data_IF_614989093124
#
_entry.id   IF_614989093124
#
_cell.length_a   1.000
_cell.length_b   1.000
_cell.length_c   1.000
_cell.angle_alpha   90.00
_cell.angle_beta   90.00
_cell.angle_gamma   90.00
#
_symmetry.space_group_name_H-M   'P 1'
#
loop_
_entity.id
_entity.type
_entity.pdbx_description
1 polymer ?
#
# COMPACT_ATOMS: atom_id res chain seq x y z
N UNK A 1 3.18 -17.54 -7.61
CA UNK A 1 2.62 -16.08 -6.58
C UNK A 1 1.18 -16.14 -6.29
N UNK A 2 1.03 -17.24 -4.94
CA UNK A 2 -0.52 -17.86 -4.96
C UNK A 2 -1.64 -16.80 -4.86
N UNK A 3 -1.27 -15.56 -4.90
CA UNK A 3 -2.12 -14.41 -4.08
C UNK A 3 -2.99 -13.73 -5.26
N UNK A 4 -2.37 -13.88 -6.70
CA UNK A 4 -2.91 -12.89 -7.52
C UNK A 4 -3.84 -14.00 -8.48
N UNK A 5 -4.81 -13.26 -9.13
CA UNK A 5 -5.15 -14.25 -10.34
C UNK A 5 -4.36 -14.28 -11.81
N UNK A 6 -4.59 -15.56 -12.07
CA UNK A 6 -3.89 -15.64 -13.36
C UNK A 6 -5.05 -15.41 -14.40
N UNK A 7 -4.32 -15.09 -15.49
CA UNK A 7 -5.27 -14.40 -16.52
C UNK A 7 -4.47 -15.38 -17.94
N UNK A 8 -5.67 -15.80 -18.29
CA UNK A 8 -5.32 -16.67 -19.56
C UNK A 8 -4.56 -15.95 -21.03
N UNK A 9 -5.26 -14.78 -20.99
CA UNK A 9 -4.63 -13.89 -21.95
C UNK A 9 -3.32 -13.79 -22.07
N UNK A 10 -2.91 -13.33 -23.26
CA UNK A 10 -1.04 -13.30 -23.35
C UNK A 10 -0.65 -12.09 -23.08
N UNK A 11 -1.92 -10.86 -22.48
CA UNK A 11 -1.86 -9.14 -22.72
C UNK A 11 -1.43 -8.52 -24.00
N UNK A 12 -0.77 -7.16 -23.80
CA UNK A 12 -0.55 -6.86 -25.25
C UNK A 12 0.73 -6.71 -25.15
N UNK A 13 1.86 -6.30 -26.28
CA UNK A 13 3.14 -6.10 -26.34
C UNK A 13 3.97 -4.67 -25.20
N UNK A 14 5.06 -5.15 -24.59
CA UNK A 14 5.07 -3.91 -23.70
C UNK A 14 5.36 -2.97 -23.78
N UNK A 15 6.06 -2.35 -25.35
CA UNK A 15 6.19 -0.92 -25.89
C UNK A 15 4.67 -0.10 -26.21
N UNK A 16 3.47 -0.94 -26.72
CA UNK A 16 2.23 -0.57 -26.34
C UNK A 16 1.21 -0.04 -25.57
N UNK A 17 1.90 -1.19 -23.95
CA UNK A 17 1.09 -0.85 -23.02
C UNK A 17 1.59 0.22 -22.15
N UNK A 18 3.08 0.61 -22.50
CA UNK A 18 3.85 1.90 -22.36
C UNK A 18 3.21 2.93 -22.54
N UNK A 19 3.18 3.16 -24.26
CA UNK A 19 2.60 4.03 -24.54
C UNK A 19 1.40 5.00 -24.30
N UNK A 20 0.00 3.85 -23.92
CA UNK A 20 -0.67 4.10 -23.21
C UNK A 20 -1.23 4.51 -22.12
N UNK A 21 -0.10 3.62 -21.19
CA UNK A 21 0.61 4.41 -19.52
C UNK A 21 0.93 5.66 -19.65
N UNK A 22 1.47 6.30 -20.48
CA UNK A 22 1.96 7.40 -21.13
C UNK A 22 0.67 8.39 -20.83
N UNK A 23 -0.32 7.72 -21.87
CA UNK A 23 -1.13 9.12 -22.34
C UNK A 23 -2.05 9.10 -20.61
N UNK A 24 -2.20 7.55 -20.04
CA UNK A 24 -3.15 7.97 -19.21
C UNK A 24 -2.56 8.74 -17.88
N UNK A 25 -1.83 8.45 -17.78
CA UNK A 25 -0.73 9.31 -16.30
C UNK A 25 -0.63 10.40 -16.86
N UNK A 26 -0.91 11.12 -18.12
CA UNK A 26 -0.65 12.63 -18.38
C UNK A 26 -1.99 12.63 -17.98
N UNK A 27 -3.29 12.51 -18.48
CA UNK A 27 -4.28 12.81 -18.13
C UNK A 27 -4.98 12.47 -16.39
N UNK A 28 -4.04 11.79 -15.52
CA UNK A 28 -4.32 11.52 -13.93
C UNK A 28 -3.73 12.76 -13.75
N UNK A 29 -2.34 13.40 -13.94
CA UNK A 29 -1.87 14.47 -13.92
C UNK A 29 -2.66 15.94 -14.05
N UNK A 30 -3.24 16.34 -15.34
CA UNK A 30 -3.99 17.17 -15.58
C UNK A 30 -5.20 17.07 -14.63
N UNK A 31 -6.08 16.15 -14.39
CA UNK A 31 -6.73 15.87 -13.85
C UNK A 31 -6.83 16.41 -12.18
N UNK A 32 -5.53 16.08 -11.55
CA UNK A 32 -4.94 16.39 -10.39
C UNK A 32 -5.07 17.81 -10.48
N UNK A 33 -4.38 18.03 -11.41
CA UNK A 33 -4.13 19.65 -11.11
C UNK A 33 -5.39 20.43 -11.16
N UNK A 34 -5.98 20.11 -11.83
CA UNK A 34 -7.68 20.75 -12.30
C UNK A 34 -8.20 20.58 -10.70
N UNK A 35 -8.48 19.51 -9.75
CA UNK A 35 -8.60 19.48 -8.62
C UNK A 35 -8.14 20.59 -7.69
N UNK A 36 -6.78 20.56 -7.47
CA UNK A 36 -5.99 21.62 -6.71
C UNK A 36 -6.45 22.48 -6.80
N UNK A 37 -6.35 22.80 -8.36
CA UNK A 37 -7.13 24.35 -8.80
C UNK A 37 -8.06 25.04 -8.55
N UNK A 38 -9.20 23.67 -8.03
CA UNK A 38 -10.68 23.99 -7.81
C UNK A 38 -10.35 24.50 -6.27
N UNK A 39 -9.66 23.58 -5.57
CA UNK A 39 -10.36 22.90 -4.46
C UNK A 39 -11.49 23.21 -3.53
N UNK A 40 -12.34 21.46 -4.51
CA UNK A 40 -13.57 21.42 -4.19
C UNK A 40 -13.35 20.19 -4.02
N UNK A 41 -14.30 19.40 -3.11
CA UNK A 41 -14.61 18.02 -3.04
C UNK A 41 -15.12 17.90 -4.20
N UNK A 42 -14.26 16.05 -4.52
CA UNK A 42 -15.64 16.03 -6.05
C UNK A 42 -16.91 15.22 -5.83
N UNK A 43 -17.35 15.53 -6.83
CA UNK A 43 -18.65 14.87 -6.84
C UNK A 43 -19.46 13.66 -6.48
N UNK A 44 -18.43 12.83 -6.06
CA UNK A 44 -18.96 11.27 -6.26
C UNK A 44 -18.66 11.13 -4.25
N UNK A 45 -18.48 9.43 -4.52
CA UNK A 45 -18.35 9.11 -2.81
C UNK A 45 -17.33 8.28 -2.64
N UNK A 46 -16.53 8.63 -1.44
CA UNK A 46 -15.19 7.75 -1.23
C UNK A 46 -15.56 6.12 -1.72
N UNK A 47 -16.55 5.14 -1.68
CA UNK A 47 -16.41 4.26 -1.94
C UNK A 47 -16.15 4.02 -4.20
N UNK A 48 -16.62 5.18 -4.04
CA UNK A 48 -16.13 5.54 -6.09
C UNK A 48 -15.18 6.03 -6.21
N UNK A 49 -14.20 6.72 -5.29
CA UNK A 49 -12.65 6.84 -5.71
C UNK A 49 -12.01 5.56 -5.36
N UNK A 50 -12.50 4.98 -4.31
CA UNK A 50 -11.62 3.77 -4.05
C UNK A 50 -11.91 2.47 -5.25
N UNK A 51 -13.17 2.58 -5.80
CA UNK A 51 -13.34 1.43 -6.95
C UNK A 51 -12.68 2.00 -8.17
N UNK A 52 -12.50 3.45 -8.82
CA UNK A 52 -12.31 3.39 -9.94
C UNK A 52 -10.69 3.54 -9.21
N UNK A 53 -10.09 3.43 -8.65
CA UNK A 53 -8.80 2.96 -8.34
C UNK A 53 -8.42 0.83 -8.87
N UNK A 54 -8.96 0.62 -8.26
CA UNK A 54 -9.39 -1.06 -8.51
C UNK A 54 -9.71 -0.93 -9.51
N UNK A 55 -10.47 -0.47 -11.16
CA UNK A 55 -10.94 -0.51 -11.96
C UNK A 55 -9.07 -0.52 -12.75
N UNK A 56 -8.71 0.66 -12.43
CA UNK A 56 -7.47 1.39 -13.35
C UNK A 56 -6.39 0.12 -13.05
N UNK A 57 -5.97 -0.68 -11.72
CA UNK A 57 -5.44 -1.56 -11.64
C UNK A 57 -5.92 -2.87 -12.63
N UNK A 58 -7.42 -3.25 -12.66
CA UNK A 58 -7.83 -4.28 -12.98
C UNK A 58 -7.41 -4.45 -14.98
N UNK A 59 -7.92 -2.49 -15.43
CA UNK A 59 -7.30 -2.60 -16.50
C UNK A 59 -5.80 -3.03 -16.94
N UNK A 60 -4.58 -2.50 -16.12
CA UNK A 60 -3.57 -2.38 -15.94
C UNK A 60 -3.31 -3.41 -16.18
N UNK A 61 -3.66 -4.56 -15.10
CA UNK A 61 -3.39 -6.20 -14.92
C UNK A 61 -3.56 -7.06 -16.14
N UNK A 62 -4.54 -6.55 -17.06
CA UNK A 62 -5.40 -7.44 -18.19
C UNK A 62 -4.73 -6.58 -19.26
N UNK A 63 -3.98 -5.83 -19.21
CA UNK A 63 -2.94 -5.37 -20.34
C UNK A 63 -1.62 -5.83 -20.57
N UNK A 64 -0.77 -6.37 -19.17
CA UNK A 64 0.17 -6.73 -19.07
C UNK A 64 -0.05 -8.16 -19.88
N UNK A 65 1.55 -8.98 -20.67
CA UNK A 65 1.93 -9.39 -20.73
C UNK A 65 2.52 -10.77 -19.41
N UNK A 66 2.29 -11.84 -19.48
CA UNK A 66 3.03 -12.73 -18.64
C UNK A 66 4.13 -12.56 -17.80
N UNK A 67 5.65 -11.92 -18.27
CA UNK A 67 6.55 -11.91 -18.38
C UNK A 67 6.19 -9.99 -17.36
N UNK A 68 5.64 -9.46 -17.47
CA UNK A 68 5.28 -8.44 -17.22
C UNK A 68 4.49 -8.53 -15.77
N UNK A 69 3.35 -9.34 -15.87
CA UNK A 69 2.75 -9.59 -14.89
C UNK A 69 3.68 -10.18 -13.36
N UNK A 70 4.17 -11.41 -14.10
CA UNK A 70 5.61 -11.47 -13.08
C UNK A 70 6.27 -10.62 -12.70
N UNK A 71 6.97 -9.59 -13.12
CA UNK A 71 7.85 -8.54 -12.34
C UNK A 71 7.45 -7.91 -11.63
N UNK A 72 5.82 -7.51 -11.51
CA UNK A 72 4.94 -6.84 -10.98
C UNK A 72 4.21 -7.05 -10.11
N UNK A 73 4.53 -8.35 -9.87
CA UNK A 73 3.22 -9.18 -8.80
C UNK A 73 3.71 -9.09 -7.62
N UNK A 74 4.90 -8.54 -7.10
CA UNK A 74 5.20 -8.29 -5.79
C UNK A 74 4.23 -7.13 -5.74
N UNK A 75 4.27 -5.90 -6.36
CA UNK A 75 3.72 -4.91 -5.95
C UNK A 75 2.21 -4.92 -5.95
N UNK A 76 1.42 -5.69 -7.19
CA UNK A 76 0.46 -5.65 -6.92
C UNK A 76 -0.23 -6.44 -5.88
N UNK A 77 0.26 -7.55 -5.51
CA UNK A 77 0.22 -8.62 -4.45
C UNK A 77 -0.21 -7.65 -3.26
N UNK A 78 1.13 -6.65 -2.90
CA UNK A 78 0.93 -5.67 -1.32
C UNK A 78 -0.40 -4.72 -2.06
N UNK A 79 -0.64 -4.20 -3.13
CA UNK A 79 -1.72 -3.28 -2.93
C UNK A 79 -2.92 -4.38 -2.23
N UNK A 80 -3.04 -5.12 -3.45
CA UNK A 80 -4.46 -6.48 -2.60
C UNK A 80 -4.28 -6.96 -1.53
N UNK A 81 -3.15 -7.45 -0.88
CA UNK A 81 -3.06 -7.09 1.03
C UNK A 81 -4.17 -6.01 1.54
N UNK A 82 -4.17 -4.76 1.07
CA UNK A 82 -5.22 -3.88 1.82
C UNK A 82 -6.76 -4.16 1.57
N UNK A 83 -6.92 -4.64 0.29
CA UNK A 83 -7.93 -5.37 0.08
C UNK A 83 -8.66 -6.54 0.37
N UNK A 84 -7.66 -7.24 0.57
CA UNK A 84 -8.15 -9.15 1.76
C UNK A 84 -8.43 -8.06 3.34
N UNK A 85 -7.55 -6.99 3.60
CA UNK A 85 -8.06 -6.87 4.81
C UNK A 85 -9.09 -6.38 4.78
N UNK A 86 -9.48 -5.50 3.91
CA UNK A 86 -10.76 -4.96 4.32
C UNK A 86 -11.89 -6.06 3.83
N UNK A 87 -11.95 -6.84 3.16
CA UNK A 87 -12.33 -7.83 2.77
C UNK A 87 -12.90 -8.79 4.15
N UNK A 88 -11.91 -8.84 5.26
CA UNK A 88 -11.91 -9.39 6.66
C UNK A 88 -12.51 -8.66 7.52
N UNK A 89 -12.52 -7.07 7.14
CA UNK A 89 -12.85 -6.18 8.00
C UNK A 89 -14.38 -6.18 8.02
N UNK A 90 -14.99 -6.34 6.74
CA UNK A 90 -16.67 -6.18 6.52
C UNK A 90 -17.01 -7.80 6.75
N UNK A 91 -16.55 -8.60 6.91
CA UNK A 91 -16.79 -10.25 7.03
C UNK A 91 -16.87 -9.88 8.44
N UNK A 92 -16.02 -9.37 9.10
CA UNK A 92 -16.14 -9.16 10.79
C UNK A 92 -17.45 -8.41 10.62
N UNK A 93 -17.44 -7.40 10.42
CA UNK A 93 -18.46 -6.91 10.17
C UNK A 93 -20.06 -7.27 9.94
N UNK A 94 -20.03 -8.29 9.79
CA UNK A 94 -21.42 -8.46 8.55
C UNK A 94 -21.88 -8.01 7.62
N UNK A 95 -21.24 -7.09 7.18
CA UNK A 95 -20.90 -6.48 5.55
C UNK A 95 -20.65 -6.83 4.21
N UNK A 96 -21.60 -8.43 3.66
CA UNK A 96 -21.51 -9.13 3.23
C UNK A 96 -21.54 -7.92 1.40
N UNK A 97 -22.39 -7.57 1.10
CA UNK A 97 -22.20 -6.54 -0.24
C UNK A 97 -21.06 -5.96 -0.11
N UNK A 98 -20.40 -5.41 0.75
CA UNK A 98 -18.97 -4.82 0.57
C UNK A 98 -17.93 -5.48 0.65
N UNK A 99 -18.10 -6.58 0.58
CA UNK A 99 -17.16 -7.91 0.39
C UNK A 99 -17.55 -8.42 -1.18
N UNK A 100 -18.29 -8.33 -1.36
CA UNK A 100 -18.82 -8.54 -2.66
C UNK A 100 -18.27 -6.90 -3.83
N UNK A 101 -18.69 -6.00 -3.41
CA UNK A 101 -18.10 -4.69 -4.23
C UNK A 101 -16.36 -4.78 -4.45
N UNK A 102 -15.80 -4.69 -3.09
CA UNK A 102 -14.57 -5.04 -2.62
C UNK A 102 -13.46 -5.86 -3.89
N UNK A 103 -14.21 -6.85 -4.28
CA UNK A 103 -13.87 -8.27 -5.02
C UNK A 103 -14.04 -8.23 -6.30
N UNK A 104 -15.15 -7.18 -6.97
CA UNK A 104 -15.48 -7.19 -8.51
C UNK A 104 -14.34 -7.02 -9.03
N UNK A 105 -13.30 -5.87 -9.05
CA UNK A 105 -12.23 -4.97 -9.50
C UNK A 105 -11.10 -6.06 -8.84
N UNK A 106 -11.14 -6.79 -8.26
CA UNK A 106 -9.88 -7.34 -7.40
C UNK A 106 -9.20 -8.37 -7.90
N UNK A 107 -7.64 -8.30 -8.10
CA UNK A 107 -6.63 -8.55 -8.38
C UNK A 107 -6.52 -10.39 -7.94
N UNK A 108 -6.94 -10.67 -6.51
CA UNK A 108 -6.85 -12.09 -6.18
C UNK A 108 -7.30 -12.82 -6.68
N UNK A 109 -6.68 -13.82 -6.72
CA UNK A 109 -6.70 -14.93 -7.31
C UNK A 109 -8.11 -15.94 -6.86
N UNK A 110 -8.84 -17.10 -7.66
CA UNK A 110 -10.40 -17.32 -7.14
C UNK A 110 -10.60 -18.14 -6.36
N UNK A 111 -9.43 -18.98 -5.82
CA UNK A 111 -9.41 -19.75 -4.34
C UNK A 111 -9.28 -18.91 -3.37
N UNK A 112 -8.87 -17.80 -3.35
CA UNK A 112 -8.90 -16.53 -2.08
C UNK A 112 -10.32 -15.98 -2.05
N UNK A 113 -10.87 -15.56 -3.54
CA UNK A 113 -12.03 -14.91 -3.57
C UNK A 113 -13.27 -15.76 -3.13
N UNK A 114 -13.04 -17.17 -3.75
CA UNK A 114 -14.05 -17.79 -2.91
C UNK A 114 -14.00 -18.34 -1.14
N UNK A 115 -12.55 -17.97 -0.76
CA UNK A 115 -12.38 -18.12 0.67
C UNK A 115 -13.13 -16.82 1.28
N UNK A 116 -12.94 -15.44 0.71
CA UNK A 116 -13.27 -14.41 0.88
C UNK A 116 -15.15 -14.62 1.41
N UNK A 117 -15.78 -14.50 -0.04
CA UNK A 117 -17.07 -14.74 -0.66
C UNK A 117 -18.36 -15.65 0.69
N UNK A 118 -17.33 -17.24 0.35
CA UNK A 118 -18.12 -18.37 1.24
C UNK A 118 -18.17 -17.99 2.61
N UNK A 119 -16.70 -17.75 3.20
CA UNK A 119 -16.83 -17.88 4.80
C UNK A 119 -17.71 -17.68 5.51
N UNK A 120 -18.77 -17.99 6.36
CA UNK A 120 -19.83 -17.59 7.47
C UNK A 120 -19.46 -15.98 8.63
N UNK A 121 -18.35 -16.11 9.24
CA UNK A 121 -17.19 -15.45 9.76
C UNK A 121 -16.06 -15.33 9.41
N UNK A 122 -15.10 -14.12 10.23
CA UNK A 122 -14.07 -13.57 10.33
C UNK A 122 -13.00 -15.32 10.37
N UNK A 123 -13.11 -16.38 11.38
CA UNK A 123 -12.33 -17.10 11.71
C UNK A 123 -12.15 -18.13 10.53
N UNK A 124 -13.63 -18.68 10.32
CA UNK A 124 -13.85 -19.65 9.16
C UNK A 124 -13.05 -18.75 7.48
N UNK A 125 -13.14 -17.03 7.31
CA UNK A 125 -12.24 -16.85 6.30
C UNK A 125 -10.73 -16.98 6.32
N UNK A 126 -10.45 -16.73 7.72
CA UNK A 126 -8.85 -16.56 7.83
C UNK A 126 -8.49 -18.30 7.89
N UNK A 127 -8.68 -19.38 8.44
CA UNK A 127 -8.46 -21.07 8.25
C UNK A 127 -8.93 -21.26 6.37
N UNK A 128 -9.64 -20.79 6.08
CA UNK A 128 -9.93 -21.21 4.19
C UNK A 128 -8.60 -20.09 3.94
N UNK A 129 -8.10 -18.94 4.13
CA UNK A 129 -6.87 -17.97 3.73
C UNK A 129 -5.58 -19.02 3.63
N UNK A 130 -5.48 -19.03 4.93
CA UNK A 130 -4.64 -20.59 5.39
C UNK A 130 -4.28 -21.64 4.24
N UNK A 131 -5.19 -22.49 4.07
CA UNK A 131 -5.17 -23.32 3.17
C UNK A 131 -5.00 -22.91 1.78
N UNK A 132 -5.74 -21.76 1.42
CA UNK A 132 -4.98 -21.78 -0.21
C UNK A 132 -4.49 -20.58 -0.48
N UNK A 133 -3.90 -19.78 0.08
CA UNK A 133 -2.72 -18.86 0.20
C UNK A 133 -1.13 -19.24 1.20
N UNK A 134 -0.91 -20.17 1.35
CA UNK A 134 -0.13 -19.97 2.79
C UNK A 134 1.25 -19.56 2.65
N UNK A 135 1.87 -19.19 1.32
CA UNK A 135 2.82 -18.86 1.03
C UNK A 135 2.76 -17.96 0.47
N UNK A 136 1.88 -17.14 0.33
CA UNK A 136 1.45 -15.41 0.70
C UNK A 136 1.18 -14.79 1.84
N UNK A 137 0.38 -15.49 2.80
CA UNK A 137 0.23 -15.03 4.03
C UNK A 137 1.53 -15.50 5.06
N UNK A 138 2.80 -15.66 4.78
CA UNK A 138 3.79 -15.81 5.40
C UNK A 138 3.66 -16.58 6.55
N UNK A 139 2.46 -17.31 7.06
CA UNK A 139 2.15 -17.79 8.20
C UNK A 139 1.69 -19.59 8.01
N UNK A 140 2.45 -20.20 8.48
CA UNK A 140 1.71 -21.74 8.86
C UNK A 140 0.25 -21.82 9.11
N UNK A 141 -0.26 -22.99 9.08
CA UNK A 141 -1.26 -23.07 9.52
C UNK A 141 -1.91 -22.37 11.03
N UNK A 142 -2.83 -21.72 10.99
CA UNK A 142 -3.32 -21.49 12.23
C UNK A 142 -2.57 -20.09 12.58
N UNK A 143 -1.32 -19.27 12.66
CA UNK A 143 -0.86 -18.48 12.67
C UNK A 143 -1.62 -16.90 12.57
N UNK A 144 -2.62 -16.76 11.45
CA UNK A 144 -3.39 -15.68 11.60
C UNK A 144 -4.76 -15.80 12.05
N UNK A 145 -5.04 -17.19 12.67
CA UNK A 145 -5.71 -16.97 13.85
C UNK A 145 -5.54 -16.69 15.12
N UNK A 146 -4.40 -17.47 15.79
CA UNK A 146 -3.58 -16.75 16.87
C UNK A 146 -3.66 -15.11 16.53
N UNK A 147 -3.37 -14.81 15.59
CA UNK A 147 -3.26 -13.05 15.74
C UNK A 147 -4.06 -12.84 15.39
N UNK A 148 -5.25 -13.07 15.66
CA UNK A 148 -6.86 -12.75 15.57
C UNK A 148 -7.28 -12.50 17.04
N UNK A 149 -7.30 -13.95 17.67
CA UNK A 149 -7.22 -14.34 18.99
C UNK A 149 -6.33 -13.24 20.04
N UNK A 150 -5.36 -12.86 19.70
CA UNK A 150 -4.55 -11.84 20.68
C UNK A 150 -4.67 -10.50 20.58
N UNK A 151 -5.49 -9.77 19.78
CA UNK A 151 -5.86 -8.62 19.53
C UNK A 151 -6.65 -8.36 18.10
N UNK A 152 -7.52 -9.49 17.74
CA UNK A 152 -8.24 -8.92 16.58
C UNK A 152 -7.86 -8.60 15.44
N UNK A 153 -8.59 -8.17 14.17
CA UNK A 153 -8.22 -8.08 13.25
C UNK A 153 -6.75 -6.83 12.67
N UNK A 154 -6.78 -6.05 13.26
CA UNK A 154 -5.22 -4.92 13.65
C UNK A 154 -3.98 -5.61 13.75
N UNK A 155 -3.70 -7.11 14.60
CA UNK A 155 -2.88 -7.73 14.67
C UNK A 155 -2.90 -8.89 13.47
N UNK A 156 -3.97 -9.04 12.98
CA UNK A 156 -3.78 -9.83 11.45
C UNK A 156 -3.20 -9.28 10.37
N UNK A 157 -3.65 -7.81 10.40
CA UNK A 157 -3.38 -6.87 9.15
C UNK A 157 -1.89 -6.74 9.27
N UNK A 158 -1.87 -6.81 10.77
CA UNK A 158 -0.15 -6.01 11.04
C UNK A 158 0.77 -7.63 10.52
N UNK A 159 0.35 -8.50 11.20
CA UNK A 159 1.24 -9.65 10.89
C UNK A 159 1.46 -9.95 9.24
N UNK A 160 0.07 -10.05 8.63
CA UNK A 160 -0.04 -9.94 7.43
C UNK A 160 1.17 -9.40 6.52
N UNK A 161 1.22 -7.89 6.33
CA UNK A 161 1.55 -6.92 6.06
C UNK A 161 3.36 -7.15 6.04
N UNK A 162 3.90 -7.42 7.16
CA UNK A 162 4.95 -7.71 7.94
C UNK A 162 5.50 -8.87 7.01
N UNK A 163 4.43 -10.06 7.58
CA UNK A 163 5.59 -11.48 6.98
C UNK A 163 5.68 -11.52 5.52
N UNK A 164 4.66 -10.92 4.81
CA UNK A 164 4.66 -10.51 2.97
C UNK A 164 5.56 -9.56 3.18
N UNK A 165 6.25 -8.22 3.17
CA UNK A 165 7.19 -7.75 2.86
C UNK A 165 8.32 -8.58 2.88
N UNK A 166 9.17 -9.04 4.39
CA UNK A 166 9.56 -9.81 4.19
C UNK A 166 9.70 -10.36 3.64
N UNK A 167 9.21 -11.42 3.43
CA UNK A 167 9.61 -12.43 2.27
C UNK A 167 9.35 -12.06 1.06
N UNK A 168 8.60 -10.97 0.75
CA UNK A 168 8.82 -10.53 -0.53
C UNK A 168 9.77 -10.00 -0.96
N UNK A 169 10.58 -9.36 -0.44
CA UNK A 169 12.40 -8.56 -0.59
C UNK A 169 13.29 -9.90 -0.72
N UNK A 170 12.82 -10.67 0.05
CA UNK A 170 14.19 -11.74 -0.44
C UNK A 170 13.71 -12.47 -1.67
N UNK A 171 13.00 -12.21 -2.39
CA UNK A 171 12.90 -13.35 -3.59
C UNK A 171 13.90 -12.56 -4.98
N UNK A 172 13.53 -13.17 -6.16
CA UNK A 172 14.53 -12.53 -7.09
C UNK A 172 13.26 -11.57 -7.92
N UNK A 173 13.61 -10.22 -7.58
CA UNK A 173 13.00 -9.14 -7.79
C UNK A 173 13.49 -8.66 -8.99
N UNK A 174 12.74 -7.43 -9.76
CA UNK A 174 13.15 -6.67 -11.02
C UNK A 174 14.02 -5.71 -10.04
N UNK A 175 14.91 -4.59 -10.24
CA UNK A 175 15.55 -3.69 -9.84
C UNK A 175 14.54 -2.85 -9.31
N UNK A 176 14.01 -2.20 -10.24
CA UNK A 176 13.15 -1.28 -9.77
C UNK A 176 11.96 -1.48 -8.58
N UNK A 177 11.46 -2.62 -8.79
CA UNK A 177 10.49 -3.53 -7.48
C UNK A 177 11.52 -3.82 -6.27
N UNK A 178 12.46 -3.95 -6.37
CA UNK A 178 13.47 -4.03 -5.20
C UNK A 178 13.05 -2.55 -4.32
N UNK A 179 13.82 -1.73 -4.86
CA UNK A 179 13.76 -0.60 -4.25
C UNK A 179 12.49 0.50 -4.27
N UNK A 180 11.45 0.12 -4.89
CA UNK A 180 10.40 0.40 -4.54
C UNK A 180 9.83 -0.67 -3.10
N UNK A 181 10.21 -1.86 -3.04
CA UNK A 181 9.57 -2.50 -1.96
C UNK A 181 10.45 -2.04 -0.29
N UNK A 182 11.98 -2.00 -0.51
CA UNK A 182 12.98 -2.03 0.30
C UNK A 182 12.40 -0.19 1.05
N UNK A 183 12.01 0.51 0.23
CA UNK A 183 11.82 2.08 0.49
C UNK A 183 10.17 2.05 1.19
N UNK A 184 8.91 1.03 0.61
CA UNK A 184 8.11 1.24 1.53
C UNK A 184 8.39 0.60 3.37
N UNK A 185 8.76 -0.59 2.85
CA UNK A 185 9.39 -1.48 4.32
C UNK A 185 9.77 0.09 5.05
N UNK A 186 10.93 1.06 4.45
CA UNK A 186 11.64 2.12 5.42
C UNK A 186 10.28 2.98 5.96
N UNK A 187 10.10 3.30 5.18
CA UNK A 187 8.48 4.61 5.37
C UNK A 187 7.73 3.50 6.56
N UNK A 188 7.44 2.25 6.11
CA UNK A 188 6.55 1.86 7.67
C UNK A 188 7.13 1.66 8.67
N UNK A 189 8.51 1.32 8.41
CA UNK A 189 9.29 1.18 9.60
C UNK A 189 9.26 2.93 10.62
N UNK A 190 9.78 3.34 9.80
CA UNK A 190 9.56 5.13 10.13
C UNK A 190 8.58 5.66 10.87
N UNK A 191 7.14 5.19 9.94
CA UNK A 191 5.71 5.50 10.97
C UNK A 191 6.23 4.37 12.30
N UNK A 192 6.38 3.54 12.12
CA UNK A 192 6.08 2.39 13.62
C UNK A 192 6.96 2.94 14.34
N UNK A 193 8.54 3.74 14.49
CA UNK A 193 9.20 4.38 15.42
C UNK A 193 8.28 5.26 15.75
N UNK A 194 7.55 6.51 14.90
CA UNK A 194 6.79 7.42 15.69
C UNK A 194 5.36 7.65 15.75
N UNK A 195 4.84 6.29 16.09
CA UNK A 195 3.76 5.92 16.62
C UNK A 195 4.35 5.59 18.27
N UNK A 196 5.11 5.18 18.33
CA UNK A 196 5.87 4.59 19.78
C UNK A 196 6.26 5.77 20.27
N UNK A 197 7.06 6.94 19.97
CA UNK A 197 7.53 7.93 20.27
C UNK A 197 6.14 9.02 20.82
N UNK A 198 5.38 9.03 20.03
CA UNK A 198 3.80 9.58 20.24
C UNK A 198 3.00 8.76 21.53
N UNK A 199 2.85 7.78 21.38
CA UNK A 199 1.83 7.00 22.37
C UNK A 199 2.80 6.63 23.24
N UNK A 200 3.76 6.34 23.71
CA UNK A 200 4.63 5.93 24.99
C UNK A 200 4.51 4.75 25.07
N UNK A 201 4.86 3.89 24.23
CA UNK A 201 4.35 2.60 24.87
C UNK A 201 5.81 1.79 24.55
N UNK A 202 5.72 1.80 26.08
CA UNK A 202 7.08 0.53 26.06
C UNK A 202 6.96 -0.57 26.65
N UNK A 203 6.07 -1.30 26.74
CA UNK A 203 5.69 -2.50 27.19
C UNK A 203 5.95 -3.73 25.67
N UNK A 204 5.80 -3.47 24.74
CA UNK A 204 5.81 -3.92 23.20
C UNK A 204 7.00 -3.89 22.86
N UNK A 205 7.49 -5.35 22.14
CA UNK A 205 8.60 -4.79 21.72
C UNK A 205 8.28 -4.69 19.39
N UNK A 206 9.06 -3.34 19.26
CA UNK A 206 8.59 -3.17 17.93
C UNK A 206 8.82 -3.96 16.92
N UNK A 207 7.38 -4.44 16.25
CA UNK A 207 7.14 -5.15 15.11
C UNK A 207 7.60 -4.30 13.61
N UNK A 208 8.95 -4.31 13.75
CA UNK A 208 9.54 -3.95 12.47
C UNK A 208 9.77 -4.66 11.34
N UNK A 209 9.72 -4.70 10.19
CA UNK A 209 9.85 -5.33 8.89
C UNK A 209 11.27 -4.87 8.33
N UNK A 210 11.79 -6.15 8.64
CA UNK A 210 13.31 -7.00 8.04
C UNK A 210 12.98 -6.81 6.46
N UNK A 211 14.75 -6.11 6.22
CA UNK A 211 14.20 -5.96 4.58
C UNK A 211 14.52 -4.97 4.22
N UNK A 212 14.17 -3.69 4.87
CA UNK A 212 14.82 -2.38 4.36
C UNK A 212 16.19 -1.98 4.36
N UNK A 213 16.16 -0.62 3.87
CA UNK A 213 17.61 0.16 4.35
C UNK A 213 17.92 0.41 5.92
N UNK A 214 17.21 0.35 6.58
CA UNK A 214 17.15 0.59 7.47
C UNK A 214 17.66 -0.57 8.37
N UNK A 215 18.20 0.15 9.87
CA UNK A 215 19.06 -0.95 10.16
C UNK A 215 18.00 -1.26 11.49
N UNK A 216 17.43 -2.80 11.81
CA UNK A 216 16.28 -3.31 13.00
C UNK A 216 17.00 -2.33 14.34
N UNK A 217 18.21 -1.99 14.64
CA UNK A 217 19.05 -2.06 15.62
C UNK A 217 19.08 -0.52 15.64
N UNK A 218 19.01 0.01 14.95
CA UNK A 218 19.28 1.86 14.82
C UNK A 218 17.39 1.63 14.63
N UNK A 219 16.56 1.69 14.24
CA UNK A 219 15.25 1.47 14.35
C UNK A 219 14.74 1.45 15.93
N UNK A 220 15.44 0.70 16.84
CA UNK A 220 15.00 0.26 18.04
C UNK A 220 15.53 1.32 18.98
N UNK A 221 16.45 1.73 18.45
CA UNK A 221 17.08 2.77 19.39
C UNK A 221 16.63 4.10 18.82
N UNK A 222 16.05 4.67 17.95
CA UNK A 222 15.29 6.05 17.74
C UNK A 222 14.26 5.51 18.23
N UNK A 223 13.49 4.33 18.76
CA UNK A 223 12.12 4.34 19.00
C UNK A 223 12.02 4.55 20.58
N UNK A 224 13.17 4.83 21.87
CA UNK A 224 13.59 4.72 22.85
C UNK A 224 13.36 6.34 23.37
N UNK A 225 12.49 6.85 24.41
CA UNK A 225 12.19 7.87 25.25
C UNK A 225 12.97 8.62 24.78
N UNK A 226 13.00 10.15 24.37
CA UNK A 226 13.45 11.01 24.21
C UNK A 226 14.72 11.37 22.69
N UNK A 227 14.41 9.94 22.22
CA UNK A 227 15.35 10.21 20.94
C UNK A 227 14.97 10.80 19.66
N UNK A 228 14.08 11.81 20.17
CA UNK A 228 14.01 12.48 18.84
C UNK A 228 14.71 13.20 17.42
N UNK A 229 15.57 13.26 18.04
CA UNK A 229 17.51 13.20 16.95
C UNK A 229 17.35 12.65 16.71
N UNK A 230 17.38 10.85 16.69
CA UNK A 230 17.81 9.74 15.90
C UNK A 230 16.53 9.69 15.16
N UNK A 231 15.67 10.09 15.68
CA UNK A 231 14.15 9.89 15.19
C UNK A 231 13.79 10.80 13.68
N UNK A 232 14.53 11.80 13.83
CA UNK A 232 14.78 12.74 12.90
C UNK A 232 15.97 12.73 12.03
N UNK A 233 16.75 11.87 12.16
CA UNK A 233 17.58 11.41 11.43
C UNK A 233 16.98 10.69 10.28
N UNK A 234 16.48 9.39 11.11
CA UNK A 234 15.96 8.50 10.28
C UNK A 234 14.56 8.96 9.12
N UNK A 235 14.02 10.03 9.56
CA UNK A 235 13.29 10.62 8.67
C UNK A 235 13.66 11.64 7.26
N UNK A 236 15.16 12.18 7.85
CA UNK A 236 15.73 12.55 6.86
C UNK A 236 16.65 11.79 5.63
N UNK A 237 16.91 10.35 6.28
CA UNK A 237 17.73 9.22 5.16
C UNK A 237 16.69 8.80 5.13
N UNK A 238 15.06 8.84 4.75
CA UNK A 238 14.19 8.15 3.71
C UNK A 238 13.03 9.20 3.18
N UNK A 239 13.41 10.35 3.84
CA UNK A 239 12.27 11.41 2.82
C UNK A 239 13.34 12.98 2.24
N UNK A 240 14.47 12.71 2.44
CA UNK A 240 15.56 13.57 1.80
C UNK A 240 16.06 14.80 3.22
N UNK A 241 17.01 15.25 3.02
CA UNK A 241 17.94 15.90 3.76
C UNK A 241 17.26 17.52 3.45
N UNK A 242 16.73 18.00 3.18
CA UNK A 242 15.34 18.48 3.12
C UNK A 242 13.89 18.48 3.53
N UNK A 243 14.07 17.20 4.45
CA UNK A 243 12.61 17.01 5.00
C UNK A 243 12.30 17.83 6.21
N UNK A 244 11.38 18.71 5.93
CA UNK A 244 11.08 19.07 7.35
C UNK A 244 10.87 18.82 8.69
N UNK A 245 11.70 19.47 9.69
CA UNK A 245 12.11 18.73 11.24
C UNK A 245 10.32 18.54 11.42
N UNK A 246 9.88 17.36 11.86
CA UNK A 246 8.17 17.34 12.22
C UNK A 246 7.92 17.46 12.88
N UNK A 247 7.01 18.63 13.35
CA UNK A 247 6.46 19.34 14.49
C UNK A 247 5.02 18.87 14.68
N UNK A 248 4.81 17.83 15.35
CA UNK A 248 2.95 17.01 15.84
C UNK A 248 2.30 16.55 15.71
N UNK A 249 2.44 16.06 14.48
CA UNK A 249 1.24 15.25 13.55
C UNK A 249 1.88 14.25 12.94
N UNK A 250 1.05 12.85 12.91
CA UNK A 250 1.29 11.62 12.13
C UNK A 250 1.02 11.76 10.97
N UNK A 251 0.03 12.47 10.24
CA UNK A 251 -0.73 12.43 9.15
C UNK A 251 0.35 13.33 8.62
N UNK A 252 1.22 14.81 8.71
CA UNK A 252 1.69 15.28 8.20
C UNK A 252 3.46 14.54 8.11
N UNK A 253 3.89 13.36 8.34
CA UNK A 253 5.14 12.72 8.46
C UNK A 253 4.59 11.66 7.39
N UNK A 254 3.33 11.19 8.00
CA UNK A 254 2.71 9.68 6.14
C UNK A 254 2.76 10.70 5.11
N UNK A 255 2.83 11.46 5.31
CA UNK A 255 2.27 12.54 3.83
C UNK A 255 3.62 12.68 3.15
N UNK A 256 4.49 13.35 3.93
CA UNK A 256 5.91 13.49 3.51
C UNK A 256 6.68 12.46 3.27
N UNK A 257 6.80 10.95 3.52
CA UNK A 257 7.37 10.10 3.62
C UNK A 257 6.77 9.82 2.14
N UNK A 258 5.50 9.49 1.74
CA UNK A 258 4.48 9.46 0.61
C UNK A 258 4.99 9.67 -0.53
N UNK A 259 4.90 11.54 -0.23
CA UNK A 259 5.38 12.29 -1.19
C UNK A 259 6.48 12.11 -1.81
N UNK A 260 7.73 11.87 -1.01
CA UNK A 260 9.14 11.43 -1.20
C UNK A 260 9.54 10.54 -2.22
N UNK A 261 8.61 9.06 -1.93
CA UNK A 261 8.52 7.66 -2.46
C UNK A 261 7.66 8.16 -4.19
N UNK A 262 6.74 9.05 -3.96
CA UNK A 262 6.32 9.41 -4.97
C UNK A 262 7.15 10.21 -5.84
N UNK A 263 8.19 11.43 -5.52
CA UNK A 263 9.04 11.59 -5.88
C UNK A 263 10.16 10.73 -6.60
N UNK A 264 10.75 10.10 -5.80
CA UNK A 264 11.66 8.92 -6.41
C UNK A 264 10.98 8.12 -6.92
N UNK A 265 9.79 7.35 -7.24
CA UNK A 265 9.51 7.04 -8.47
C UNK A 265 9.13 7.75 -9.61
N UNK A 266 9.26 9.26 -9.76
CA UNK A 266 8.55 9.77 -10.97
C UNK A 266 10.12 10.40 -11.65
N UNK A 267 11.34 10.09 -9.98
CA UNK A 267 12.40 10.06 -11.14
C UNK A 267 13.05 8.53 -12.05
N UNK A 268 12.69 7.65 -11.24
CA UNK A 268 12.79 6.33 -11.81
C UNK A 268 12.03 6.09 -12.54
N UNK A 269 10.86 6.39 -13.21
CA UNK A 269 10.48 6.70 -14.07
C UNK A 269 10.78 7.32 -15.72
N UNK A 270 11.73 7.79 -15.15
CA UNK A 270 12.16 8.80 -16.16
C UNK A 270 13.54 8.24 -16.87
N UNK A 271 14.39 7.48 -15.97
CA UNK A 271 15.54 7.36 -16.09
C UNK A 271 15.79 5.39 -16.12
N UNK A 272 14.71 5.23 -15.60
CA UNK A 272 14.75 3.81 -15.72
C UNK A 272 13.64 3.31 -16.97
N UNK A 273 13.80 1.81 -16.88
CA UNK A 273 12.66 0.65 -18.01
C UNK A 273 11.63 0.67 -17.65
N UNK A 274 10.49 -0.17 -18.56
CA UNK A 274 9.42 0.05 -18.76
C UNK A 274 8.75 -0.49 -17.06
N UNK A 275 9.67 -1.28 -16.02
CA UNK A 275 8.81 -2.13 -14.96
C UNK A 275 8.83 -0.37 -14.14
N UNK A 276 9.62 0.50 -14.15
CA UNK A 276 9.66 1.94 -13.24
C UNK A 276 8.69 2.84 -13.88
N UNK A 277 8.26 2.96 -15.32
CA UNK A 277 7.29 3.62 -15.82
C UNK A 277 5.59 3.37 -15.31
N UNK A 278 5.82 1.80 -14.87
CA UNK A 278 4.51 1.41 -14.63
C UNK A 278 4.56 1.43 -13.33
N UNK A 279 5.17 1.15 -12.48
CA UNK A 279 5.40 2.15 -11.19
C UNK A 279 5.26 3.12 -10.73
N UNK A 280 5.64 4.17 -11.18
CA UNK A 280 5.12 5.62 -11.18
C UNK A 280 3.74 5.41 -11.44
N UNK A 281 3.29 4.77 -12.18
CA UNK A 281 1.87 4.97 -12.74
C UNK A 281 0.69 4.30 -11.70
N UNK A 282 1.05 3.19 -11.15
CA UNK A 282 0.54 2.60 -10.43
C UNK A 282 0.60 3.66 -9.20
N UNK A 283 1.74 3.88 -8.57
CA UNK A 283 1.43 4.61 -7.52
C UNK A 283 0.68 5.96 -7.81
N UNK A 284 1.00 7.02 -8.88
CA UNK A 284 0.22 8.08 -9.15
C UNK A 284 -1.24 7.56 -8.81
N UNK A 285 -1.82 6.45 -9.55
CA UNK A 285 -3.42 6.69 -9.61
C UNK A 285 -3.41 6.21 -7.92
N UNK A 286 -2.82 5.42 -7.01
CA UNK A 286 -3.13 5.52 -5.64
C UNK A 286 -2.94 6.84 -4.56
N UNK A 287 -2.25 7.62 -5.08
CA UNK A 287 -1.87 9.22 -4.62
C UNK A 287 -3.36 9.93 -5.51
N UNK A 288 -3.90 9.62 -6.35
CA UNK A 288 -4.69 10.69 -6.70
C UNK A 288 -5.98 9.96 -6.34
N UNK A 289 -6.38 8.62 -5.98
CA UNK A 289 -7.04 8.28 -5.03
C UNK A 289 -7.35 9.11 -4.08
N UNK A 290 -6.64 8.61 -2.97
CA UNK A 290 -6.18 9.25 -1.56
C UNK A 290 -5.90 10.59 -1.46
N UNK A 291 -5.60 11.68 -2.49
CA UNK A 291 -5.95 13.12 -1.80
C UNK A 291 -7.48 13.56 -2.21
N UNK A 292 -7.93 12.66 -3.26
CA UNK A 292 -9.95 12.88 -3.73
C UNK A 292 -10.33 12.57 -2.13
N UNK A 293 -10.22 11.06 -1.78
CA UNK A 293 -10.95 10.52 -0.66
C UNK A 293 -10.34 11.69 0.34
N UNK A 294 -9.02 12.86 0.61
CA UNK A 294 -8.76 13.80 1.19
C UNK A 294 -9.90 15.10 1.03
N UNK A 295 -9.68 15.17 0.07
CA UNK A 295 -10.76 16.42 -0.37
C UNK A 295 -11.84 16.43 -0.07
N UNK A 296 -12.70 15.08 -0.36
CA UNK A 296 -13.64 15.04 -0.06
C UNK A 296 -14.32 14.87 1.51
N UNK A 297 -13.77 14.73 2.08
CA UNK A 297 -13.50 14.93 3.21
C UNK A 297 -13.59 16.09 4.30
N UNK A 298 -12.68 16.43 3.79
CA UNK A 298 -11.71 18.43 4.04
C UNK A 298 -12.66 19.04 4.03
N UNK A 299 -13.95 19.13 3.37
CA UNK A 299 -14.84 20.23 3.67
C UNK A 299 -15.67 19.90 5.23
N UNK A 300 -15.17 19.22 6.14
CA UNK A 300 -15.52 18.78 7.33
C UNK A 300 -14.47 19.70 8.37
N UNK A 301 -13.26 19.79 7.99
CA UNK A 301 -11.85 20.06 8.51
C UNK A 301 -10.96 21.67 8.46
N UNK A 302 -11.38 21.92 7.18
CA UNK A 302 -10.93 23.08 6.76
C UNK A 302 -9.65 23.32 6.25
N UNK A 303 -9.05 24.43 5.02
CA UNK A 303 -8.42 24.43 4.26
C UNK A 303 -6.84 24.54 4.43
N UNK A 304 -7.01 24.43 5.40
CA UNK A 304 -5.05 24.56 6.42
C UNK A 304 -4.68 23.74 6.31
N UNK A 305 -5.49 22.34 6.82
CA UNK A 305 -4.73 21.03 6.97
C UNK A 305 -4.66 20.25 5.28
N UNK A 306 -5.72 20.86 5.20
CA UNK A 306 -5.30 20.03 3.41
C UNK A 306 -4.07 20.14 2.54
N UNK A 307 -3.66 21.55 2.87
CA UNK A 307 -2.68 21.71 2.17
C UNK A 307 -1.49 21.08 2.71
N UNK A 308 -1.41 20.70 3.56
CA UNK A 308 -0.66 19.65 4.96
C UNK A 308 -0.72 18.17 4.04
N UNK A 309 -1.66 17.68 3.90
CA UNK A 309 -2.10 16.17 3.57
C UNK A 309 -2.25 15.91 2.52
N UNK A 310 -2.17 16.44 1.55
CA UNK A 310 -2.11 16.63 0.11
C UNK A 310 -0.88 16.11 -0.59
N UNK A 311 -0.19 15.04 -1.38
CA UNK A 311 0.43 14.87 -2.19
C UNK A 311 0.75 15.32 -3.25
N UNK A 312 1.98 16.32 -3.87
CA UNK A 312 2.29 16.97 -5.20
C UNK A 312 2.42 16.39 -6.03
#
# INVERSE_FOLDING_TARGET
MELLRDIAKDGFPTDYLIARVRARRAAVTREWRAALARKAPPSTSDEAIWDGLLEEYAWLYGQMDARMRARLAPVLALFELKTLVLCLRNIDAGRREEVARLLEHSLLAEPVVSALRTAGDVRTALAALAEVAPSALGAGAGALEDAYAKGGLKNVENRLVRAWLAQAVKGRLAPSVRAFLVAFIDLRNVVTVYKRLRWEIEDEEPAFIAGGSLLIERLAAASARGAMAQFDALVREVAGRDAPPLAASETALETVLLGHLAGRLREDAREGGDVAVLLDYLWRLYVAARNRALLLHADVQGTAMLERELIA
#
